data_IF_863238864170
#
_entry.id   IF_863238864170
#
_cell.length_a   1.000
_cell.length_b   1.000
_cell.length_c   1.000
_cell.angle_alpha   90.00
_cell.angle_beta   90.00
_cell.angle_gamma   90.00
#
_symmetry.space_group_name_H-M   'P 1'
#
loop_
_entity.id
_entity.type
_entity.pdbx_description
1 polymer ?
#
# COMPACT_ATOMS: atom_id res chain seq x y z
N UNK A 1 -9.47 9.45 -25.47
CA UNK A 1 -8.93 8.88 -24.39
C UNK A 1 -9.77 8.33 -23.74
N UNK A 2 -10.03 6.82 -23.51
CA UNK A 2 -10.60 5.71 -23.67
C UNK A 2 -10.72 5.61 -21.94
N UNK A 3 -12.09 5.67 -21.31
CA UNK A 3 -11.75 4.63 -19.83
C UNK A 3 -11.23 3.83 -19.67
N UNK A 4 -11.08 3.02 -19.99
CA UNK A 4 -9.84 1.58 -20.29
C UNK A 4 -8.57 2.51 -20.15
N UNK A 5 -7.84 3.66 -20.66
CA UNK A 5 -6.94 4.35 -20.38
C UNK A 5 -6.47 4.58 -18.95
N UNK A 6 -7.70 5.05 -18.51
CA UNK A 6 -7.07 6.24 -17.19
C UNK A 6 -7.45 4.80 -16.10
N UNK A 7 -7.81 3.28 -16.36
CA UNK A 7 -7.93 2.42 -15.97
C UNK A 7 -6.32 1.55 -15.62
N UNK A 8 -5.69 2.03 -16.82
CA UNK A 8 -4.36 1.24 -16.71
C UNK A 8 -3.16 1.98 -16.27
N UNK A 9 -3.55 3.47 -16.46
CA UNK A 9 -2.63 4.32 -15.87
C UNK A 9 -2.55 4.69 -14.11
N UNK A 10 -3.47 3.78 -13.58
CA UNK A 10 -4.12 4.01 -12.04
C UNK A 10 -3.34 3.11 -11.22
N UNK A 11 -3.22 1.71 -12.43
CA UNK A 11 -2.68 0.32 -11.85
C UNK A 11 -1.26 0.46 -12.06
N UNK A 12 -0.54 0.87 -13.04
CA UNK A 12 0.84 1.75 -13.32
C UNK A 12 1.59 2.42 -12.41
N UNK A 13 1.03 3.36 -12.25
CA UNK A 13 1.15 4.35 -11.26
C UNK A 13 1.33 3.16 -9.33
N UNK A 14 0.78 2.96 -9.42
CA UNK A 14 0.34 1.70 -8.26
C UNK A 14 1.84 0.68 -7.67
N UNK A 15 2.50 0.48 -8.80
CA UNK A 15 3.21 -0.76 -8.61
C UNK A 15 4.78 -0.44 -8.83
N UNK A 16 4.95 1.21 -9.41
CA UNK A 16 5.99 1.94 -9.66
C UNK A 16 6.59 2.23 -8.36
N UNK A 17 5.88 2.52 -7.58
CA UNK A 17 5.84 3.62 -5.82
C UNK A 17 7.08 2.60 -5.19
N UNK A 18 6.79 1.27 -5.17
CA UNK A 18 7.16 0.19 -4.37
C UNK A 18 8.73 0.17 -4.70
N UNK A 19 8.31 0.07 -6.52
CA UNK A 19 9.67 -0.50 -7.01
C UNK A 19 10.88 0.62 -6.86
N UNK A 20 10.60 1.42 -6.98
CA UNK A 20 11.53 3.30 -6.90
C UNK A 20 12.05 3.32 -5.54
N UNK A 21 10.82 2.91 -4.62
CA UNK A 21 11.41 2.60 -3.20
C UNK A 21 12.82 1.08 -2.95
N UNK A 22 12.33 -0.06 -3.64
CA UNK A 22 13.12 -0.49 -3.58
C UNK A 22 14.48 -0.69 -4.23
N UNK A 23 14.16 -0.03 -5.56
CA UNK A 23 15.74 0.97 -6.32
C UNK A 23 16.44 1.31 -5.63
N UNK A 24 15.75 2.87 -5.15
CA UNK A 24 16.37 3.50 -4.08
C UNK A 24 17.20 3.29 -2.83
N UNK A 25 16.70 1.93 -2.32
CA UNK A 25 17.05 0.97 -1.52
C UNK A 25 18.44 0.20 -1.57
N UNK A 26 18.42 -0.40 -3.04
CA UNK A 26 19.40 -0.85 -3.88
C UNK A 26 20.46 -0.50 -3.87
N UNK A 27 20.62 0.92 -4.79
CA UNK A 27 21.17 1.78 -4.59
C UNK A 27 21.86 2.37 -4.12
N UNK A 28 21.31 2.99 -2.84
CA UNK A 28 21.62 3.54 -1.25
C UNK A 28 22.68 1.92 -0.80
N UNK A 29 22.16 0.97 -0.54
CA UNK A 29 22.86 -0.43 0.13
C UNK A 29 23.94 -0.76 -0.55
N UNK A 30 24.13 -0.92 -2.12
CA UNK A 30 24.85 -0.94 -2.51
C UNK A 30 26.42 0.30 -2.95
N UNK A 31 26.02 1.48 -2.81
CA UNK A 31 26.40 2.56 -2.41
C UNK A 31 27.28 2.24 -0.97
N UNK A 32 26.60 2.14 0.07
CA UNK A 32 27.64 2.30 1.21
C UNK A 32 28.28 0.84 1.32
N UNK A 33 28.34 -0.26 0.30
CA UNK A 33 28.98 -1.70 0.36
C UNK A 33 29.74 -1.45 -0.27
N UNK A 34 29.85 -0.46 -1.38
CA UNK A 34 31.15 -0.03 -2.49
C UNK A 34 31.98 0.66 -1.77
N UNK A 35 31.56 1.71 -0.54
CA UNK A 35 32.73 3.02 -0.01
C UNK A 35 32.93 1.99 0.98
N UNK A 36 32.41 1.10 1.73
CA UNK A 36 33.15 0.27 2.54
C UNK A 36 34.25 -0.28 2.33
N UNK A 37 34.37 -1.12 1.26
CA UNK A 37 35.47 -2.07 0.15
C UNK A 37 36.30 -0.62 -0.08
N UNK A 38 35.99 0.28 -0.58
CA UNK A 38 37.05 0.98 -1.21
C UNK A 38 37.93 2.37 0.25
N UNK A 39 37.08 1.94 1.24
CA UNK A 39 38.06 2.19 2.14
C UNK A 39 38.69 1.89 2.72
N UNK A 40 39.35 0.15 2.62
CA UNK A 40 40.12 -0.72 2.61
C UNK A 40 40.20 -1.19 4.26
N UNK A 41 39.06 -0.99 4.92
CA UNK A 41 38.65 -1.07 6.39
C UNK A 41 38.83 -2.87 6.47
N UNK A 42 39.06 -3.65 6.81
CA UNK A 42 39.41 -5.04 7.29
C UNK A 42 37.70 -5.04 7.91
N UNK A 43 37.14 -5.63 7.64
CA UNK A 43 35.40 -5.83 8.15
C UNK A 43 35.75 -6.71 9.35
N UNK A 44 37.25 -7.22 9.48
CA UNK A 44 37.11 -8.84 10.75
C UNK A 44 37.81 -8.09 11.73
N UNK A 45 38.92 -6.80 11.23
CA UNK A 45 39.40 -6.12 12.81
C UNK A 45 37.96 -5.29 13.80
N UNK A 46 37.22 -5.05 12.86
CA UNK A 46 36.14 -3.64 13.26
C UNK A 46 35.19 -4.50 14.23
N UNK A 47 35.62 -4.11 15.54
CA UNK A 47 34.58 -4.33 16.63
C UNK A 47 33.07 -4.66 16.12
N UNK A 48 32.30 -5.88 16.70
CA UNK A 48 31.21 -5.88 16.00
C UNK A 48 30.35 -4.71 16.71
N UNK A 49 30.54 -3.83 17.86
CA UNK A 49 29.70 -2.91 18.06
C UNK A 49 29.72 -1.49 17.35
N UNK A 50 30.68 -0.97 16.55
CA UNK A 50 30.89 -0.21 15.10
C UNK A 50 30.02 -0.40 14.03
N UNK A 51 29.97 -2.03 13.77
CA UNK A 51 29.26 -2.56 12.71
C UNK A 51 27.69 -2.33 12.98
N UNK A 52 27.32 -2.75 14.36
CA UNK A 52 25.75 -2.26 14.73
C UNK A 52 25.59 -0.90 14.86
N UNK A 53 26.39 0.23 15.13
CA UNK A 53 26.10 1.45 14.55
C UNK A 53 26.49 2.03 13.81
N UNK A 54 27.08 1.33 12.85
CA UNK A 54 27.04 1.82 11.77
C UNK A 54 25.23 1.31 10.86
N UNK A 55 25.37 -0.17 11.01
CA UNK A 55 24.09 -0.50 10.15
C UNK A 55 22.41 -0.03 10.96
N UNK A 56 23.08 0.72 12.37
CA UNK A 56 21.78 1.32 13.37
C UNK A 56 21.97 3.01 12.34
N UNK A 57 22.84 3.95 11.72
CA UNK A 57 23.04 4.81 11.26
C UNK A 57 22.34 4.72 9.28
N UNK A 58 22.91 4.10 8.90
CA UNK A 58 22.41 3.81 7.61
C UNK A 58 20.90 2.85 7.61
N UNK A 59 20.56 2.12 8.47
CA UNK A 59 18.92 1.50 8.63
C UNK A 59 17.87 2.75 8.81
N UNK A 60 18.13 3.98 9.55
CA UNK A 60 17.39 4.39 9.78
C UNK A 60 16.44 5.35 8.94
N UNK A 61 17.25 5.95 8.21
CA UNK A 61 17.03 6.90 6.87
C UNK A 61 15.88 5.41 5.99
N UNK A 62 16.42 4.41 5.82
CA UNK A 62 15.77 3.40 4.56
C UNK A 62 14.80 3.19 5.67
N UNK A 63 14.53 2.63 6.79
CA UNK A 63 13.55 2.63 7.88
C UNK A 63 12.66 3.49 7.36
N UNK A 64 12.71 4.48 8.11
CA UNK A 64 11.71 5.79 7.60
C UNK A 64 11.21 5.67 6.23
N UNK A 65 11.82 5.84 5.35
CA UNK A 65 11.30 5.76 4.04
C UNK A 65 10.23 4.79 3.59
N UNK A 66 10.61 3.13 4.24
CA UNK A 66 9.95 2.24 3.87
C UNK A 66 8.42 2.44 5.05
N UNK A 67 8.69 3.27 6.50
CA UNK A 67 7.17 3.59 7.10
C UNK A 67 6.17 4.49 6.37
N UNK A 68 7.37 5.78 5.59
CA UNK A 68 6.48 6.31 5.10
C UNK A 68 5.88 5.76 3.71
N UNK A 69 6.17 5.43 2.83
CA UNK A 69 5.83 4.38 1.88
C UNK A 69 4.56 4.00 2.11
N UNK A 70 4.78 3.02 3.15
CA UNK A 70 3.65 1.89 3.70
C UNK A 70 2.39 2.53 4.39
N UNK A 71 2.87 3.85 4.95
CA UNK A 71 1.55 4.96 5.55
C UNK A 71 0.77 5.24 4.24
N UNK A 72 1.39 5.50 2.91
CA UNK A 72 0.83 5.88 1.71
C UNK A 72 0.09 5.09 1.56
N UNK A 73 0.55 3.82 1.40
CA UNK A 73 -0.26 2.59 1.25
C UNK A 73 -1.39 2.29 1.34
N UNK A 74 -1.16 1.89 3.17
CA UNK A 74 -2.31 1.67 3.62
C UNK A 74 -3.36 2.97 3.89
N UNK A 75 -3.21 4.24 3.87
CA UNK A 75 -4.17 5.48 3.90
C UNK A 75 -4.90 4.81 1.90
N UNK A 76 -4.50 4.58 1.21
CA UNK A 76 -5.13 3.96 0.04
C UNK A 76 -6.07 3.32 0.07
N UNK A 77 -5.65 2.61 0.58
CA UNK A 77 -6.12 0.88 0.63
C UNK A 77 -7.87 1.03 1.90
N UNK A 78 -7.54 1.88 2.92
CA UNK A 78 -8.39 2.39 3.83
C UNK A 78 -9.45 3.00 2.77
N UNK A 79 -9.14 3.84 2.02
CA UNK A 79 -9.67 5.05 0.96
C UNK A 79 -10.92 3.75 0.21
N UNK A 80 -10.16 3.33 -0.48
CA UNK A 80 -10.84 2.19 -1.36
C UNK A 80 -11.59 1.37 -0.41
N UNK A 81 -11.31 0.58 0.90
CA UNK A 81 -12.38 -0.26 1.40
C UNK A 81 -13.36 0.60 1.70
N UNK A 82 -13.28 1.45 2.40
CA UNK A 82 -14.90 2.62 2.76
C UNK A 82 -15.37 2.94 1.40
N UNK A 83 -14.97 3.15 0.08
CA UNK A 83 -15.77 3.38 -0.93
C UNK A 83 -16.77 1.68 -1.25
N UNK A 84 -15.99 0.51 -1.22
CA UNK A 84 -16.68 -0.83 -1.74
C UNK A 84 -17.48 -1.00 -0.29
N UNK A 85 -17.24 -0.34 0.72
CA UNK A 85 -18.64 -0.15 2.18
C UNK A 85 -19.71 0.19 2.31
N UNK A 86 -19.54 1.45 1.63
CA UNK A 86 -20.82 2.51 1.22
C UNK A 86 -21.75 1.93 0.04
N UNK A 87 -20.85 1.26 -0.96
CA UNK A 87 -21.41 0.56 -1.90
C UNK A 87 -22.44 -0.58 -1.73
N UNK A 88 -21.53 -1.32 -0.94
CA UNK A 88 -22.31 -2.39 -0.37
C UNK A 88 -23.37 -1.79 0.95
N UNK A 89 -23.31 -0.97 1.81
CA UNK A 89 -24.40 -0.72 2.20
C UNK A 89 -25.58 -0.07 1.46
N UNK A 90 -25.29 0.71 0.34
CA UNK A 90 -26.04 1.03 -0.23
C UNK A 90 -26.86 -0.36 -1.06
N UNK A 91 -26.58 -0.91 -1.47
CA UNK A 91 -26.81 -2.04 -2.30
C UNK A 91 -27.70 -3.12 -1.41
N UNK A 92 -27.21 -3.11 0.52
CA UNK A 92 -28.53 -3.87 1.06
C UNK A 92 -29.56 -3.15 1.42
N UNK A 93 -29.35 -1.71 1.17
CA UNK A 93 -30.70 -0.84 1.37
C UNK A 93 -31.44 -0.66 0.42
N UNK A 94 -30.82 -1.14 -1.22
CA UNK A 94 -31.55 -1.48 -2.25
C UNK A 94 -32.87 -2.79 -2.47
N UNK A 95 -31.58 -3.76 -1.47
CA UNK A 95 -32.72 -5.03 -1.67
C UNK A 95 -33.38 -5.12 -0.64
N UNK A 96 -33.42 -4.55 0.73
CA UNK A 96 -34.63 -4.66 1.49
C UNK A 96 -35.92 -3.51 1.10
N UNK A 97 -35.07 -2.31 0.40
CA UNK A 97 -36.53 -2.00 -0.16
C UNK A 97 -37.05 -2.60 -0.83
N UNK A 98 -36.92 -3.29 -1.91
CA UNK A 98 -37.33 -4.16 -2.93
C UNK A 98 -37.94 -5.39 -2.12
N UNK A 99 -37.84 -6.46 -1.23
CA UNK A 99 -38.26 -6.85 -0.04
C UNK A 99 -39.29 -6.27 0.60
N UNK A 100 -39.18 -5.03 0.97
CA UNK A 100 -40.11 -4.34 1.45
C UNK A 100 -41.21 -4.41 0.30
N UNK A 101 -41.08 -3.73 -0.64
CA UNK A 101 -42.08 -4.00 -1.97
C UNK A 101 -43.10 -5.02 -2.23
N UNK A 102 -42.09 -6.03 -2.68
CA UNK A 102 -42.52 -7.47 -2.34
C UNK A 102 -43.61 -7.81 -1.24
N UNK A 103 -43.30 -7.98 -0.09
CA UNK A 103 -43.92 -7.82 1.03
C UNK A 103 -45.45 -7.55 0.73
N UNK A 104 -45.12 -5.76 0.41
CA UNK A 104 -46.17 -5.17 0.83
C UNK A 104 -46.92 -5.39 -0.55
N UNK A 105 -46.80 -5.58 -1.61
CA UNK A 105 -47.70 -6.04 -2.90
C UNK A 105 -48.66 -7.31 -2.40
N UNK A 106 -48.08 -8.21 -1.85
CA UNK A 106 -48.53 -9.78 -1.59
C UNK A 106 -49.83 -9.46 -0.51
N UNK A 107 -49.53 -8.40 0.44
CA UNK A 107 -50.74 -8.12 1.81
C UNK A 107 -51.59 -7.31 0.82
N UNK A 108 -51.85 -6.46 -0.37
CA UNK A 108 -52.89 -6.30 -0.87
C UNK A 108 -53.31 -7.25 -2.11
N UNK A 109 -52.80 -8.16 -2.41
CA UNK A 109 -53.66 -9.04 -3.19
C UNK A 109 -54.44 -10.38 -2.43
N UNK A 110 -54.11 -10.58 -0.82
CA UNK A 110 -55.24 -11.28 -0.25
C UNK A 110 -56.37 -10.64 0.52
N UNK A 111 -56.45 -9.74 0.09
CA UNK A 111 -57.97 -8.94 0.69
C UNK A 111 -58.53 -8.47 -0.19
N UNK A 112 -58.88 -9.21 -0.93
CA UNK A 112 -59.78 -9.03 -2.29
C UNK A 112 -60.33 -10.15 -2.79
#
# INVERSE_FOLDING_TARGET
>A
MTDTDEILDDRRERRRLPIIGLALSAIYVAGVAIYLVLQGQNPADLRLNELGDFLGGVSSPLAFLWLVLGFFQQSREIRLSNKALHLQAREMRRSVDEHRRIAGGAGDAGSA
#
